data_IF_349817378995
#
_entry.id   IF_349817378995
#
_cell.length_a   1.000
_cell.length_b   1.000
_cell.length_c   1.000
_cell.angle_alpha   90.00
_cell.angle_beta   90.00
_cell.angle_gamma   90.00
#
_symmetry.space_group_name_H-M   'P 1'
#
loop_
_entity.id
_entity.type
_entity.pdbx_description
1 polymer ?
#
# COMPACT_ATOMS: atom_id res chain seq x y z
N UNK A 1 25.10 -19.86 -13.04
CA UNK A 1 25.70 -18.08 -12.27
C UNK A 1 24.14 -17.96 -12.12
N UNK A 2 23.83 -17.60 -10.98
CA UNK A 2 22.31 -16.93 -10.22
C UNK A 2 22.96 -15.32 -10.93
N UNK A 3 21.69 -14.83 -12.01
CA UNK A 3 21.35 -13.91 -11.98
C UNK A 3 21.17 -12.78 -11.20
N UNK A 4 21.69 -11.96 -10.50
CA UNK A 4 20.80 -11.36 -9.49
C UNK A 4 20.07 -10.68 -9.61
N UNK A 5 18.63 -11.37 -9.59
CA UNK A 5 17.60 -10.96 -9.97
C UNK A 5 17.10 -9.58 -8.82
N UNK A 6 16.50 -8.31 -9.78
CA UNK A 6 16.67 -7.22 -9.02
C UNK A 6 15.34 -7.49 -8.42
N UNK A 7 15.04 -6.97 -7.28
CA UNK A 7 13.83 -6.73 -6.07
C UNK A 7 13.33 -5.90 -6.62
N UNK A 8 12.36 -5.95 -7.19
CA UNK A 8 11.66 -4.61 -7.63
C UNK A 8 9.83 -4.69 -6.77
N UNK A 9 9.94 -3.54 -6.20
CA UNK A 9 8.76 -2.84 -5.10
C UNK A 9 7.81 -1.96 -6.35
N UNK A 10 6.48 -2.56 -6.38
CA UNK A 10 5.73 -1.94 -6.67
C UNK A 10 4.73 -0.59 -5.44
N UNK A 11 4.70 0.76 -5.65
CA UNK A 11 4.65 1.07 -4.56
C UNK A 11 2.94 2.58 -4.95
N UNK A 12 2.21 1.60 -5.71
CA UNK A 12 1.04 2.49 -6.29
C UNK A 12 -0.40 2.09 -5.26
N UNK A 13 -0.69 1.25 -4.61
CA UNK A 13 -1.36 0.89 -4.08
C UNK A 13 -1.53 1.32 -2.51
N UNK A 14 -1.73 2.60 -2.50
CA UNK A 14 -1.14 3.50 -1.28
C UNK A 14 -2.20 4.89 -0.77
N UNK A 15 -2.73 4.96 -0.01
CA UNK A 15 -3.83 6.25 0.44
C UNK A 15 -3.00 7.18 0.24
N UNK A 16 -1.76 7.58 0.16
CA UNK A 16 -1.15 9.07 0.05
C UNK A 16 -0.82 9.13 -1.47
N UNK A 17 -1.53 8.49 -2.09
CA UNK A 17 -1.61 8.93 -3.80
C UNK A 17 -2.47 9.46 -4.74
N UNK A 18 -2.50 10.29 -4.87
CA UNK A 18 -2.97 11.76 -5.90
C UNK A 18 -3.29 11.78 -6.78
N UNK A 19 -4.48 11.71 -7.75
CA UNK A 19 -4.21 12.41 -9.24
C UNK A 19 -4.30 14.30 -8.42
N UNK A 20 -4.40 14.66 -9.99
CA UNK A 20 -4.94 16.33 -9.57
C UNK A 20 -6.27 16.22 -10.44
N UNK A 21 -7.23 17.17 -9.67
CA UNK A 21 -8.75 16.98 -9.69
C UNK A 21 -8.94 17.90 -11.34
N UNK A 22 -7.96 18.06 -12.28
CA UNK A 22 -7.95 18.94 -13.21
C UNK A 22 -6.84 18.15 -14.26
N UNK A 23 -6.48 16.91 -13.65
CA UNK A 23 -6.15 16.02 -14.55
C UNK A 23 -6.37 14.97 -15.42
N UNK A 24 -5.54 14.71 -16.27
CA UNK A 24 -6.43 13.58 -17.76
C UNK A 24 -6.85 11.95 -17.00
N UNK A 25 -6.56 11.85 -15.81
CA UNK A 25 -7.31 10.92 -15.38
C UNK A 25 -8.44 11.36 -14.41
N UNK A 26 -8.97 12.24 -14.03
CA UNK A 26 -10.04 12.72 -13.63
C UNK A 26 -11.12 13.10 -14.92
N UNK A 27 -12.24 12.62 -15.12
CA UNK A 27 -13.46 12.94 -15.76
C UNK A 27 -15.26 12.57 -15.75
N UNK A 28 -15.58 12.32 -16.33
CA UNK A 28 -17.07 11.78 -15.90
C UNK A 28 -16.89 10.46 -16.77
N UNK A 29 -17.57 9.73 -15.90
CA UNK A 29 -18.11 8.21 -16.63
C UNK A 29 -19.19 8.20 -17.42
N UNK A 30 -19.80 7.30 -17.97
CA UNK A 30 -20.97 7.14 -18.83
C UNK A 30 -22.26 7.66 -18.40
N UNK A 31 -22.55 7.74 -17.32
CA UNK A 31 -23.76 8.23 -16.18
C UNK A 31 -23.53 10.17 -16.16
N UNK A 32 -22.35 10.64 -16.55
CA UNK A 32 -21.80 12.04 -16.26
C UNK A 32 -21.11 11.91 -15.02
N UNK A 33 -20.74 11.34 -13.99
CA UNK A 33 -20.73 11.36 -12.90
C UNK A 33 -18.73 11.84 -12.91
N UNK A 34 -18.44 12.51 -11.84
CA UNK A 34 -16.87 12.34 -12.24
C UNK A 34 -16.19 11.36 -11.24
N UNK A 35 -15.33 10.72 -11.93
CA UNK A 35 -14.78 9.56 -11.86
C UNK A 35 -12.96 9.59 -12.25
N UNK A 36 -12.41 8.44 -11.26
CA UNK A 36 -10.99 8.37 -11.52
C UNK A 36 -11.38 7.47 -12.76
N UNK A 37 -10.33 7.68 -13.86
CA UNK A 37 -10.51 7.08 -15.06
C UNK A 37 -9.12 6.15 -15.21
N UNK A 38 -9.46 4.93 -15.98
CA UNK A 38 -8.69 4.27 -15.78
C UNK A 38 -8.92 3.05 -16.78
N UNK A 39 -7.53 1.98 -16.94
CA UNK A 39 -7.90 0.83 -18.07
C UNK A 39 -7.94 -0.47 -16.92
N UNK A 40 -8.77 -1.03 -17.00
CA UNK A 40 -9.28 -2.09 -16.21
C UNK A 40 -8.18 -3.51 -16.80
N UNK A 41 -8.11 -4.59 -16.47
CA UNK A 41 -7.08 -5.68 -16.86
C UNK A 41 -7.26 -6.35 -18.09
N UNK A 42 -7.98 -6.05 -18.90
CA UNK A 42 -8.55 -6.43 -20.31
C UNK A 42 -7.98 -5.06 -21.15
N UNK A 43 -8.41 -4.08 -20.71
CA UNK A 43 -7.57 -2.44 -21.41
C UNK A 43 -8.49 -1.85 -22.00
N UNK A 44 -10.13 -2.40 -21.54
CA UNK A 44 -11.16 -1.23 -21.54
C UNK A 44 -11.05 0.06 -20.63
N UNK A 45 -11.54 1.06 -21.06
CA UNK A 45 -11.85 2.01 -20.20
C UNK A 45 -12.73 1.76 -19.24
N UNK A 46 -12.34 2.32 -17.84
CA UNK A 46 -13.09 1.60 -16.25
C UNK A 46 -13.25 2.97 -15.73
N UNK A 47 -14.23 3.52 -14.87
CA UNK A 47 -14.48 4.34 -13.93
C UNK A 47 -14.67 3.85 -12.03
N UNK A 48 -13.41 4.55 -11.33
CA UNK A 48 -14.30 4.87 -10.60
C UNK A 48 -14.96 6.07 -9.86
N UNK A 49 -16.51 5.62 -9.84
CA UNK A 49 -16.52 7.11 -9.17
C UNK A 49 -16.30 7.77 -7.79
N UNK A 50 -15.91 9.31 -8.23
CA UNK A 50 -15.57 9.66 -6.59
C UNK A 50 -16.78 10.52 -6.20
N UNK A 51 -17.11 9.75 -5.15
CA UNK A 51 -18.32 9.60 -3.77
C UNK A 51 -18.42 11.46 -3.31
N UNK A 52 -19.60 11.39 -2.90
CA UNK A 52 -19.86 12.71 -2.41
C UNK A 52 -19.04 13.27 -1.17
N UNK A 53 -18.92 11.94 -0.37
CA UNK A 53 -18.33 11.88 1.05
C UNK A 53 -16.78 12.71 1.12
N UNK A 54 -16.28 12.22 -0.35
CA UNK A 54 -14.95 12.45 -0.92
C UNK A 54 -14.76 13.91 -0.96
N UNK A 55 -15.80 14.39 -1.68
CA UNK A 55 -16.23 15.75 -2.53
C UNK A 55 -15.91 16.86 -1.13
N UNK A 56 -16.74 16.75 -0.15
CA UNK A 56 -16.61 17.54 0.96
C UNK A 56 -15.47 17.50 1.66
N UNK A 57 -14.23 16.70 1.36
CA UNK A 57 -13.23 16.69 2.00
C UNK A 57 -12.01 17.68 1.90
N UNK A 58 -11.00 18.54 2.79
CA UNK A 58 -10.20 19.71 2.48
C UNK A 58 -9.13 19.10 1.21
N UNK A 59 -9.15 17.76 1.02
CA UNK A 59 -8.43 17.21 0.06
C UNK A 59 -8.76 17.79 -1.28
N UNK A 60 -10.08 17.12 -1.65
CA UNK A 60 -10.43 17.51 -2.65
C UNK A 60 -10.75 19.20 -2.69
N UNK A 61 -11.02 19.95 -2.17
CA UNK A 61 -11.64 20.99 -2.41
C UNK A 61 -10.53 22.11 -2.65
N UNK A 62 -8.68 21.51 -2.43
CA UNK A 62 -7.40 21.42 -2.49
C UNK A 62 -7.03 21.03 -4.21
N UNK A 63 -7.74 20.75 -4.75
CA UNK A 63 -7.87 20.03 -6.15
C UNK A 63 -7.26 18.50 -6.58
N UNK A 64 -7.17 17.85 -5.58
CA UNK A 64 -6.63 16.74 -5.21
C UNK A 64 -7.45 15.12 -5.11
N UNK A 65 -7.59 14.33 -5.49
CA UNK A 65 -8.12 13.12 -5.26
C UNK A 65 -7.01 11.72 -4.95
N UNK A 66 -7.62 11.53 -3.76
CA UNK A 66 -6.85 10.09 -3.28
C UNK A 66 -7.47 9.16 -3.63
N UNK A 67 -7.47 8.56 -4.63
CA UNK A 67 -8.10 7.36 -5.63
C UNK A 67 -7.72 6.17 -4.67
N UNK A 68 -6.67 5.57 -4.34
CA UNK A 68 -6.50 4.29 -3.38
C UNK A 68 -7.42 4.65 -2.25
N UNK A 69 -7.43 5.37 -1.32
CA UNK A 69 -8.37 5.74 -0.45
C UNK A 69 -9.42 5.83 -1.08
N UNK A 70 -10.32 6.45 -2.07
CA UNK A 70 -11.61 5.72 -2.15
C UNK A 70 -11.84 4.53 -2.72
N UNK A 71 -10.75 3.93 -3.31
CA UNK A 71 -11.52 2.81 -3.46
C UNK A 71 -11.58 1.71 -2.74
N UNK A 72 -10.43 2.04 -1.12
CA UNK A 72 -10.11 0.98 -0.22
C UNK A 72 -11.37 1.16 0.83
N UNK A 73 -12.08 2.63 0.76
CA UNK A 73 -13.38 2.44 1.43
C UNK A 73 -14.52 2.52 1.34
N UNK A 74 -14.69 2.14 -0.12
CA UNK A 74 -15.83 2.13 -1.05
C UNK A 74 -15.78 -0.03 -1.14
N UNK A 75 -14.64 -0.63 -0.90
CA UNK A 75 -14.73 -1.82 -0.41
C UNK A 75 -14.99 -2.19 0.77
N UNK A 76 -14.70 -1.50 1.73
CA UNK A 76 -15.10 -1.98 3.14
C UNK A 76 -16.41 -1.42 3.10
N UNK A 77 -17.20 -0.04 3.00
CA UNK A 77 -18.56 -0.05 3.41
C UNK A 77 -19.48 0.96 2.53
N UNK A 78 -19.27 0.80 0.54
CA UNK A 78 -19.61 1.01 0.05
C UNK A 78 -20.78 0.17 -0.37
N UNK A 79 -21.83 0.80 -1.06
CA UNK A 79 -22.64 -0.23 -2.07
C UNK A 79 -22.35 -1.24 -2.60
N UNK A 80 -23.22 -2.19 -3.09
CA UNK A 80 -22.14 -3.03 -3.79
C UNK A 80 -21.73 -2.94 -5.44
N UNK A 81 -22.16 -1.84 -6.09
CA UNK A 81 -21.45 -1.30 -6.94
C UNK A 81 -20.43 -0.23 -6.79
N UNK A 82 -20.32 0.15 -5.71
CA UNK A 82 -19.07 0.83 -5.14
C UNK A 82 -18.18 -0.22 -4.52
N UNK A 83 -18.42 -0.66 -3.99
CA UNK A 83 -17.19 -2.19 -3.81
C UNK A 83 -16.88 -2.74 -4.70
N UNK A 84 -17.94 -2.82 -5.56
CA UNK A 84 -17.46 -3.78 -6.98
C UNK A 84 -16.34 -2.54 -8.04
N UNK A 85 -16.65 -1.44 -7.75
CA UNK A 85 -15.96 -0.55 -8.23
C UNK A 85 -14.54 -0.48 -7.80
N UNK A 86 -14.40 -0.53 -6.29
CA UNK A 86 -13.09 0.06 -5.74
C UNK A 86 -12.32 -1.41 -6.19
N UNK A 87 -12.80 -2.56 -5.79
CA UNK A 87 -12.00 -3.76 -5.98
C UNK A 87 -11.26 -4.21 -7.27
N UNK A 88 -12.10 -3.96 -8.52
CA UNK A 88 -12.14 -3.54 -9.81
C UNK A 88 -10.74 -2.63 -9.83
N UNK A 89 -10.88 -1.62 -9.49
CA UNK A 89 -9.53 -0.24 -9.35
C UNK A 89 -8.76 -0.69 -8.99
N UNK A 90 -8.45 -1.18 -7.91
CA UNK A 90 -7.16 -2.29 -7.00
C UNK A 90 -7.27 -3.17 -7.81
N UNK A 91 -7.61 -4.33 -8.30
CA UNK A 91 -7.30 -5.13 -9.33
C UNK A 91 -6.28 -4.74 -10.41
N UNK A 92 -7.17 -4.22 -11.03
CA UNK A 92 -6.40 -3.31 -12.32
C UNK A 92 -4.78 -2.73 -12.11
N UNK A 93 -4.83 -2.54 -11.04
CA UNK A 93 -3.85 -1.55 -10.51
C UNK A 93 -2.26 -2.87 -10.42
N UNK A 94 -3.11 -3.70 -8.97
CA UNK A 94 -2.17 -5.32 -9.13
C UNK A 94 -1.96 -5.89 -10.24
N UNK A 95 -2.81 -6.10 -11.40
CA UNK A 95 -2.31 -6.51 -12.41
C UNK A 95 -1.53 -6.07 -12.59
N UNK A 96 -1.73 -4.29 -13.03
CA UNK A 96 -0.51 -3.55 -14.24
C UNK A 96 0.81 -3.50 -13.86
N UNK A 97 1.33 -3.75 -12.03
CA UNK A 97 1.99 -3.75 -11.14
C UNK A 97 2.89 -4.88 -11.73
N UNK A 98 2.21 -5.94 -11.62
CA UNK A 98 2.69 -7.79 -11.36
C UNK A 98 3.26 -7.67 -12.87
N UNK A 99 2.50 -7.44 -14.22
CA UNK A 99 3.05 -7.15 -15.18
C UNK A 99 4.20 -6.08 -16.06
N UNK A 100 4.80 -5.51 -15.34
CA UNK A 100 5.72 -4.62 -15.45
C UNK A 100 6.37 -5.32 -14.33
N UNK A 101 6.86 -6.36 -13.86
CA UNK A 101 7.54 -7.57 -12.93
C UNK A 101 7.94 -7.07 -11.83
N UNK A 102 6.89 -6.85 -10.68
CA UNK A 102 7.32 -6.05 -9.19
C UNK A 102 7.45 -7.71 -8.69
N UNK A 103 8.13 -7.74 -7.92
CA UNK A 103 8.21 -8.54 -7.05
C UNK A 103 7.51 -9.08 -5.50
N UNK A 104 7.50 -7.47 -5.26
CA UNK A 104 6.45 -7.20 -4.12
C UNK A 104 5.26 -5.81 -4.85
N UNK A 105 4.51 -6.11 -3.85
CA UNK A 105 3.61 -4.70 -3.89
C UNK A 105 3.39 -4.15 -2.76
N UNK A 106 3.65 -3.00 -2.90
CA UNK A 106 3.70 -1.90 -1.53
C UNK A 106 1.64 -1.91 -0.80
N UNK A 107 1.75 -2.04 0.09
CA UNK A 107 0.32 -1.85 0.27
C UNK A 107 0.19 -1.23 1.41
N UNK A 108 -0.05 0.30 1.65
CA UNK A 108 -0.31 1.13 2.60
C UNK A 108 -1.92 2.09 2.92
N UNK A 109 -2.06 2.17 4.32
CA UNK A 109 -3.19 2.45 4.41
C UNK A 109 -3.55 3.66 5.46
N UNK A 110 -2.13 4.74 5.92
CA UNK A 110 -1.75 5.20 6.67
C UNK A 110 -2.35 6.62 6.53
N UNK A 111 -3.07 7.12 5.42
CA UNK A 111 -3.67 8.52 5.22
C UNK A 111 -4.98 8.07 5.14
N UNK A 112 -5.60 6.60 5.14
CA UNK A 112 -7.24 6.14 5.01
C UNK A 112 -7.92 7.10 6.15
N UNK A 113 -7.26 6.94 7.54
CA UNK A 113 -8.01 8.06 8.32
C UNK A 113 -6.65 8.27 9.89
N UNK A 114 -6.75 9.41 10.21
CA UNK A 114 -6.33 9.45 11.63
C UNK A 114 -6.79 8.84 12.75
N UNK A 115 -7.50 7.63 12.47
CA UNK A 115 -8.28 6.95 13.89
C UNK A 115 -7.54 5.36 13.51
N UNK A 116 -6.90 4.91 14.58
CA UNK A 116 -5.61 3.74 13.88
C UNK A 116 -6.75 2.54 13.84
N UNK A 117 -8.24 2.58 14.76
CA UNK A 117 -8.53 1.24 14.24
C UNK A 117 -9.01 1.30 13.36
N UNK A 118 -9.81 2.88 11.98
CA UNK A 118 -10.28 2.49 10.95
C UNK A 118 -8.66 2.18 9.88
N UNK A 119 -7.75 1.85 9.92
CA UNK A 119 -6.56 1.60 9.40
C UNK A 119 -6.79 0.02 9.98
N UNK A 120 -6.78 -0.06 10.90
CA UNK A 120 -6.47 -1.53 11.17
C UNK A 120 -7.21 -2.41 9.86
N UNK A 121 -8.84 -2.10 10.44
CA UNK A 121 -9.96 -2.58 9.41
C UNK A 121 -9.82 -2.34 7.67
N UNK A 122 -8.79 -1.57 7.53
CA UNK A 122 -8.80 -0.95 6.19
C UNK A 122 -7.44 -1.74 6.10
N UNK A 123 -6.37 -2.28 6.75
CA UNK A 123 -5.06 -3.26 6.08
C UNK A 123 -5.95 -4.86 6.29
N UNK A 124 -6.59 -5.22 7.04
CA UNK A 124 -7.16 -6.04 7.25
C UNK A 124 -7.97 -6.69 5.94
N UNK A 125 -8.87 -5.60 5.46
CA UNK A 125 -9.52 -5.82 3.89
C UNK A 125 -8.91 -5.96 2.94
N UNK A 126 -8.24 -4.66 2.85
CA UNK A 126 -6.81 -4.69 1.58
C UNK A 126 -6.14 -5.88 1.47
N UNK A 127 -5.16 -6.45 2.47
CA UNK A 127 -4.56 -7.98 2.87
C UNK A 127 -5.30 -8.81 2.08
N UNK A 128 -6.70 -9.18 2.57
CA UNK A 128 -7.45 -10.04 2.49
C UNK A 128 -8.12 -10.31 0.89
N UNK A 129 -8.28 -8.86 0.55
CA UNK A 129 -8.87 -9.12 -0.96
C UNK A 129 -7.73 -9.10 -2.12
N UNK A 130 -6.16 -8.60 -2.11
CA UNK A 130 -5.19 -8.78 -2.19
C UNK A 130 -4.65 -10.19 -2.07
N UNK A 131 -5.01 -10.78 -1.34
CA UNK A 131 -4.86 -12.44 -1.28
C UNK A 131 -5.77 -13.40 -2.04
N UNK A 132 -6.59 -12.69 -2.05
CA UNK A 132 -7.63 -13.60 -3.41
C UNK A 132 -7.33 -13.53 -4.87
N UNK A 133 -6.71 -11.96 -4.90
CA UNK A 133 -6.15 -11.79 -6.88
C UNK A 133 -4.74 -11.91 -6.87
N UNK A 134 -3.66 -11.33 -5.84
CA UNK A 134 -2.48 -11.23 -6.47
C UNK A 134 -1.53 -12.83 -6.41
N UNK A 135 -0.91 -12.29 -7.41
CA UNK A 135 -0.07 -13.46 -7.68
C UNK A 135 2.04 -13.11 -7.07
N UNK A 136 1.84 -12.20 -6.81
CA UNK A 136 3.02 -11.49 -6.12
C UNK A 136 2.89 -11.13 -4.42
N UNK A 137 3.87 -11.77 -3.90
CA UNK A 137 3.29 -11.61 -2.47
C UNK A 137 3.70 -9.95 -1.88
N UNK A 138 3.01 -9.98 -1.24
CA UNK A 138 2.66 -8.29 -0.37
C UNK A 138 3.87 -7.67 0.14
N UNK A 139 4.50 -6.79 0.60
CA UNK A 139 5.28 -5.70 0.88
C UNK A 139 3.96 -4.98 2.24
N UNK A 140 3.95 -5.05 3.05
CA UNK A 140 3.16 -4.73 4.30
C UNK A 140 3.83 -3.18 4.45
N UNK A 141 3.18 -2.23 4.35
CA UNK A 141 3.65 -0.52 4.60
C UNK A 141 2.98 0.14 5.40
N UNK A 142 3.39 0.56 6.73
CA UNK A 142 3.05 1.45 7.61
C UNK A 142 4.22 2.16 8.25
N UNK A 143 3.94 3.58 8.76
CA UNK A 143 4.68 4.14 9.46
C UNK A 143 4.16 3.78 10.87
N UNK A 144 3.29 3.02 11.41
CA UNK A 144 2.29 2.24 12.49
C UNK A 144 3.09 0.90 12.63
N UNK A 145 3.85 0.16 13.71
CA UNK A 145 4.13 -0.93 14.11
C UNK A 145 2.98 -1.57 13.99
N UNK A 146 1.36 -1.54 14.89
CA UNK A 146 0.56 -2.12 14.86
C UNK A 146 -0.04 -2.15 13.41
N UNK A 147 0.05 -1.28 12.71
CA UNK A 147 -0.75 -1.54 11.20
C UNK A 147 0.12 -2.36 10.57
N UNK A 148 1.14 -2.63 10.49
CA UNK A 148 2.39 -3.70 9.98
C UNK A 148 1.91 -5.02 11.10
N UNK A 149 1.88 -5.36 11.63
CA UNK A 149 1.41 -6.43 12.48
C UNK A 149 0.08 -6.84 12.53
N UNK A 150 -0.82 -6.13 11.81
CA UNK A 150 -2.54 -6.26 11.69
C UNK A 150 -2.12 -6.45 10.15
N UNK A 151 -1.44 -6.39 8.96
CA UNK A 151 -1.40 -6.68 7.70
C UNK A 151 -0.47 -7.94 7.95
N UNK A 152 0.43 -8.66 8.66
CA UNK A 152 1.11 -9.44 8.74
C UNK A 152 0.31 -10.38 9.25
N UNK A 153 -0.94 -10.46 9.98
CA UNK A 153 -1.54 -11.01 10.69
C UNK A 153 -2.35 -11.64 9.81
N UNK A 154 -3.28 -10.91 9.22
CA UNK A 154 -4.26 -10.99 8.02
C UNK A 154 -3.66 -11.83 6.90
N UNK A 155 -2.60 -11.73 6.31
CA UNK A 155 -1.90 -12.60 5.74
C UNK A 155 -1.09 -13.68 5.87
N UNK A 156 -1.17 -14.14 7.36
CA UNK A 156 -0.81 -15.24 7.89
C UNK A 156 -2.37 -16.41 7.58
N UNK A 157 -3.44 -15.35 7.62
CA UNK A 157 -4.87 -16.05 8.06
C UNK A 157 -5.25 -16.44 7.05
N UNK A 158 -4.56 -15.44 5.81
CA UNK A 158 -5.13 -16.22 4.26
C UNK A 158 -3.67 -17.33 3.73
N UNK A 159 -3.51 -18.23 5.13
CA UNK A 159 -2.57 -19.04 4.17
C UNK A 159 -1.10 -18.99 3.55
N UNK A 160 -0.89 -17.37 3.61
CA UNK A 160 -0.21 -16.41 2.38
C UNK A 160 0.27 -17.53 0.99
N UNK A 161 -0.46 -17.17 0.18
CA UNK A 161 -1.04 -18.00 -0.60
C UNK A 161 0.16 -17.66 -2.11
N UNK A 162 1.12 -15.82 -1.67
CA UNK A 162 2.37 -15.84 -2.47
C UNK A 162 3.25 -16.38 -1.89
N UNK A 163 3.48 -16.38 -1.03
CA UNK A 163 4.97 -17.30 -0.34
C UNK A 163 5.55 -15.97 0.96
N UNK A 164 6.42 -15.66 1.36
CA UNK A 164 7.04 -14.86 2.18
C UNK A 164 6.49 -13.24 1.98
N UNK A 165 5.83 -12.14 2.76
CA UNK A 165 6.04 -11.20 2.83
C UNK A 165 6.96 -10.46 2.90
N UNK A 166 6.72 -9.31 2.51
CA UNK A 166 7.89 -8.07 3.00
C UNK A 166 7.64 -6.99 4.21
N UNK A 167 7.90 -6.51 4.71
CA UNK A 167 8.02 -5.20 6.08
C UNK A 167 8.26 -3.90 5.52
N UNK A 168 7.41 -3.34 5.54
CA UNK A 168 8.21 -1.61 5.02
C UNK A 168 8.04 -0.55 5.97
N UNK A 169 8.66 -0.42 6.78
CA UNK A 169 10.16 -0.82 7.17
C UNK A 169 10.53 -0.76 8.74
N UNK A 170 12.00 -1.17 8.90
CA UNK A 170 12.47 -1.23 10.14
C UNK A 170 13.22 0.05 10.20
N UNK A 171 13.83 0.50 11.28
CA UNK A 171 14.60 1.76 11.30
C UNK A 171 15.29 1.37 13.23
N UNK A 172 16.10 2.79 13.35
CA UNK A 172 16.43 2.12 14.32
C UNK A 172 14.92 2.78 15.59
N UNK A 173 14.58 4.02 15.07
CA UNK A 173 13.11 4.40 15.99
C UNK A 173 11.94 3.36 16.08
N UNK A 174 11.96 2.02 15.30
CA UNK A 174 11.53 1.45 14.89
C UNK A 174 11.90 -0.25 14.95
N UNK A 175 12.75 -0.45 16.01
CA UNK A 175 13.41 -1.83 15.98
C UNK A 175 12.81 -2.97 16.32
N UNK A 176 11.87 -2.90 16.82
CA UNK A 176 10.94 -3.74 17.27
C UNK A 176 10.05 -4.85 15.93
N UNK A 177 9.76 -3.85 14.75
CA UNK A 177 9.53 -4.15 13.72
C UNK A 177 10.13 -5.40 12.82
N UNK A 178 11.50 -6.32 13.50
CA UNK A 178 12.75 -6.59 12.95
C UNK A 178 11.62 -8.01 13.72
N UNK A 179 11.33 -7.76 14.94
CA UNK A 179 10.57 -9.38 16.00
C UNK A 179 9.28 -9.85 14.85
N UNK A 180 8.66 -9.03 13.76
CA UNK A 180 8.35 -10.12 12.65
C UNK A 180 8.68 -10.46 11.49
N UNK A 181 10.21 -9.83 11.59
CA UNK A 181 10.75 -10.50 10.42
C UNK A 181 10.72 -12.22 10.93
N UNK A 182 11.39 -12.59 12.37
CA UNK A 182 11.58 -14.30 12.56
C UNK A 182 9.99 -14.74 12.39
N UNK A 183 8.74 -13.67 13.17
CA UNK A 183 7.54 -14.10 13.32
C UNK A 183 7.00 -14.85 12.06
N UNK A 184 7.03 -13.93 11.21
CA UNK A 184 5.67 -14.06 9.64
C UNK A 184 7.11 -14.60 8.90
N UNK A 185 8.30 -15.25 8.82
CA UNK A 185 9.48 -15.45 7.65
C UNK A 185 9.53 -14.66 6.67
N UNK A 186 9.80 -12.86 7.25
CA UNK A 186 9.41 -11.74 6.57
C UNK A 186 10.41 -11.22 5.55
N UNK A 187 10.64 -11.04 4.34
CA UNK A 187 11.61 -10.24 4.14
C UNK A 187 11.78 -8.67 4.50
N UNK A 188 12.37 -7.46 4.83
CA UNK A 188 12.62 -6.43 5.26
C UNK A 188 13.34 -5.34 4.82
N UNK A 189 12.32 -4.42 4.62
CA UNK A 189 13.35 -2.74 4.18
C UNK A 189 13.94 -2.71 5.26
N UNK A 190 15.24 -2.42 5.70
CA UNK A 190 15.62 -1.26 6.51
C UNK A 190 16.36 0.16 6.04
N UNK A 191 15.87 1.12 6.95
CA UNK A 191 15.84 2.50 6.58
C UNK A 191 17.32 3.02 7.73
N UNK A 192 18.22 4.16 6.92
CA UNK A 192 19.30 4.82 8.04
C UNK A 192 18.41 5.80 9.13
N UNK A 193 17.38 5.36 9.03
CA UNK A 193 16.56 6.63 10.12
C UNK A 193 17.32 6.31 11.21
N UNK A 194 17.27 7.46 12.66
CA UNK A 194 17.73 7.10 13.55
C UNK A 194 16.58 7.42 14.73
N UNK A 195 16.69 7.36 15.88
CA UNK A 195 15.89 7.32 16.91
C UNK A 195 15.44 9.11 16.69
N UNK A 196 16.37 9.72 16.87
CA UNK A 196 16.13 11.37 16.85
C UNK A 196 15.86 11.76 15.75
N UNK A 197 15.61 10.79 14.37
CA UNK A 197 15.14 11.50 13.04
C UNK A 197 15.83 11.24 12.09
N UNK A 198 15.50 11.80 10.71
CA UNK A 198 16.68 11.55 9.58
C UNK A 198 18.26 12.44 9.70
N UNK A 199 19.22 11.08 9.59
CA UNK A 199 20.48 11.44 9.54
C UNK A 199 20.87 13.16 8.66
N UNK A 200 21.77 13.84 9.04
CA UNK A 200 21.87 15.04 8.37
C UNK A 200 23.18 14.87 7.67
N UNK A 201 23.75 13.86 8.11
CA UNK A 201 25.50 13.63 6.96
C UNK A 201 25.41 12.24 6.61
N UNK A 202 26.43 12.14 5.86
CA UNK A 202 26.60 10.85 4.91
C UNK A 202 27.32 10.18 6.10
N UNK A 203 27.90 10.17 6.95
CA UNK A 203 28.86 9.61 8.11
C UNK A 203 27.36 9.15 9.48
N UNK A 204 26.71 10.13 9.79
CA UNK A 204 24.73 9.33 10.19
C UNK A 204 24.94 8.22 9.27
N UNK A 205 24.14 8.51 8.32
CA UNK A 205 23.73 7.09 7.35
C UNK A 205 24.19 5.75 7.25
N UNK A 206 25.51 5.76 7.44
CA UNK A 206 26.65 4.56 7.47
C UNK A 206 26.09 4.11 8.37
N UNK A 207 26.47 4.93 9.99
CA UNK A 207 26.62 4.39 11.42
C UNK A 207 25.04 3.85 11.35
N UNK A 208 23.68 4.62 11.41
CA UNK A 208 22.73 3.67 11.43
C UNK A 208 22.51 3.01 10.36
N UNK A 209 23.05 2.88 9.46
CA UNK A 209 22.84 1.90 8.30
C UNK A 209 23.74 0.53 8.83
N UNK A 210 24.78 0.52 9.42
CA UNK A 210 25.65 -0.36 10.07
C UNK A 210 24.82 -0.94 11.63
N UNK A 211 24.50 -0.18 12.52
CA UNK A 211 23.94 -0.86 13.55
C UNK A 211 22.59 -1.10 12.94
N UNK A 212 21.87 -1.10 12.24
CA UNK A 212 20.61 -1.48 11.71
C UNK A 212 20.77 -3.16 10.87
N UNK A 213 21.52 -2.75 10.42
CA UNK A 213 22.62 -4.40 9.83
C UNK A 213 23.18 -5.50 10.70
N UNK A 214 23.72 -5.04 11.81
CA UNK A 214 24.22 -5.80 13.40
C UNK A 214 22.55 -6.34 13.64
N UNK A 215 21.81 -5.42 13.98
CA UNK A 215 20.34 -5.72 14.61
C UNK A 215 19.73 -6.90 14.19
N UNK A 216 19.80 -6.82 12.57
CA UNK A 216 19.29 -8.29 11.37
C UNK A 216 20.34 -9.32 11.81
N UNK A 217 21.56 -9.17 12.01
CA UNK A 217 22.45 -10.50 11.82
C UNK A 217 22.62 -11.10 13.26
N UNK A 218 21.76 -10.73 14.75
CA UNK A 218 21.64 -11.18 16.07
C UNK A 218 20.44 -11.79 15.89
#
# INVERSE_FOLDING_TARGET
KETNKFIVIGENIHTTRVFLQKGKRIGPNELGEESVLYKNDNGDSSYLPIPDYFKNTQVYKEGRVKHFMIAIQNGISGTVSEQKAGEEYILAEIRRQERYGSTFLDLNVDEISHRIEIQKQAMEWLVQFYCSVAVSPPSIDSSSTEILQVGLEQYEKCGRPQGNPMINSASLERIEALNFVNRYNAHVIITAAAVDGMPSTAQQRIDNASEMIQHCLN
#
